data_IF_259672872186
#
_entry.id   IF_259672872186
#
_cell.length_a   1.000
_cell.length_b   1.000
_cell.length_c   1.000
_cell.angle_alpha   90.00
_cell.angle_beta   90.00
_cell.angle_gamma   90.00
#
_symmetry.space_group_name_H-M   'P 1'
#
loop_
_entity.id
_entity.type
_entity.pdbx_description
1 polymer ?
#
# COMPACT_ATOMS: atom_id res chain seq x y z
N UNK A 1 56.02 61.31 -0.33
CA UNK A 1 55.04 61.83 -1.56
C UNK A 1 53.93 61.07 -1.69
N UNK A 2 52.71 61.60 -1.16
CA UNK A 2 51.91 62.56 -2.16
C UNK A 2 50.97 61.76 -2.93
N UNK A 3 49.96 61.25 -2.95
CA UNK A 3 48.35 61.40 -3.81
C UNK A 3 47.31 61.02 -3.06
N UNK A 4 46.61 61.94 -2.38
CA UNK A 4 45.40 62.08 -1.92
C UNK A 4 44.60 62.75 -3.78
N UNK A 5 43.40 61.72 -4.23
CA UNK A 5 42.48 62.35 -4.59
C UNK A 5 41.72 60.71 -5.62
N UNK A 6 40.07 60.43 -5.79
CA UNK A 6 39.15 61.09 -5.37
C UNK A 6 38.03 59.96 -5.72
N UNK A 7 37.36 60.11 -4.94
CA UNK A 7 35.75 59.43 -5.21
C UNK A 7 35.06 59.81 -6.14
N UNK A 8 35.09 58.81 -6.64
CA UNK A 8 33.47 58.86 -8.25
C UNK A 8 32.43 58.52 -7.84
N UNK A 9 31.82 58.88 -6.90
CA UNK A 9 29.80 57.99 -6.99
C UNK A 9 29.65 57.82 -8.25
N UNK A 10 29.14 57.18 -9.10
CA UNK A 10 27.93 57.21 -10.36
C UNK A 10 26.82 56.49 -9.94
N UNK A 11 26.02 57.14 -9.14
CA UNK A 11 24.66 57.04 -9.29
C UNK A 11 24.10 57.06 -10.86
N UNK A 12 23.80 55.79 -11.21
CA UNK A 12 23.07 55.41 -12.80
C UNK A 12 21.63 55.01 -11.79
N UNK A 13 20.45 55.96 -11.82
CA UNK A 13 19.31 55.89 -12.25
C UNK A 13 19.21 55.97 -13.00
N UNK A 14 18.80 54.24 -13.52
CA UNK A 14 18.47 54.28 -14.84
C UNK A 14 16.65 53.75 -14.69
N UNK A 15 15.80 54.33 -14.52
CA UNK A 15 14.10 53.33 -14.73
C UNK A 15 14.08 53.68 -16.06
N UNK A 16 13.73 52.65 -16.85
CA UNK A 16 12.88 52.04 -18.04
C UNK A 16 11.88 51.00 -17.28
N UNK A 17 11.10 50.53 -16.97
CA UNK A 17 9.67 51.04 -18.36
C UNK A 17 10.20 49.02 -18.86
N UNK A 18 8.68 48.80 -18.06
CA UNK A 18 8.39 47.10 -17.86
C UNK A 18 8.92 46.60 -19.49
N UNK A 19 9.36 45.53 -19.62
CA UNK A 19 9.28 43.87 -20.09
C UNK A 19 9.04 42.81 -19.47
N UNK A 20 7.88 41.97 -19.62
CA UNK A 20 7.98 40.36 -18.66
C UNK A 20 8.61 40.07 -18.53
N UNK A 21 8.96 39.81 -17.37
CA UNK A 21 9.94 38.24 -17.04
C UNK A 21 9.20 37.04 -17.13
N UNK A 22 9.49 36.25 -18.35
CA UNK A 22 9.18 35.01 -18.12
C UNK A 22 9.78 34.83 -16.58
N UNK A 23 8.44 34.43 -15.96
CA UNK A 23 8.92 33.57 -14.68
C UNK A 23 8.94 32.41 -14.89
N UNK A 24 10.25 31.79 -14.77
CA UNK A 24 10.35 29.85 -14.71
C UNK A 24 9.15 29.43 -14.27
N UNK A 25 7.86 29.23 -15.05
CA UNK A 25 7.08 27.97 -15.16
C UNK A 25 7.86 26.77 -15.28
N UNK A 26 8.51 26.75 -13.95
CA UNK A 26 9.04 25.34 -13.68
C UNK A 26 8.23 23.78 -14.28
N UNK A 27 8.18 23.78 -15.48
CA UNK A 27 7.19 22.40 -16.03
C UNK A 27 7.53 21.99 -14.87
N UNK A 28 5.76 21.47 -14.38
CA UNK A 28 5.71 20.54 -13.32
C UNK A 28 5.73 19.09 -14.36
N UNK A 29 6.91 18.65 -14.00
CA UNK A 29 7.78 17.20 -14.61
C UNK A 29 6.27 16.41 -14.33
N UNK A 30 5.60 16.07 -14.92
CA UNK A 30 3.87 15.12 -14.89
C UNK A 30 4.91 13.98 -14.14
N UNK A 31 5.08 13.00 -13.72
CA UNK A 31 5.63 12.00 -13.17
C UNK A 31 4.73 10.93 -14.04
N UNK A 32 5.55 10.44 -15.07
CA UNK A 32 4.86 9.12 -15.79
C UNK A 32 4.19 7.99 -14.97
N UNK A 33 2.81 7.76 -15.23
CA UNK A 33 2.15 6.87 -14.32
C UNK A 33 2.68 5.32 -15.41
N UNK A 34 2.71 4.33 -14.49
CA UNK A 34 3.17 2.79 -14.85
C UNK A 34 2.46 2.41 -15.16
N UNK A 35 2.28 1.15 -16.35
CA UNK A 35 1.82 0.61 -17.65
C UNK A 35 1.45 -0.98 -16.92
N UNK A 36 2.22 -1.22 -16.09
CA UNK A 36 2.49 -2.94 -15.59
C UNK A 36 1.68 -3.06 -14.77
N UNK A 37 0.95 -3.97 -15.35
CA UNK A 37 -0.93 -4.58 -14.59
C UNK A 37 -0.29 -5.31 -13.43
N UNK A 38 -0.83 -5.88 -11.98
CA UNK A 38 -0.69 -6.67 -11.29
C UNK A 38 -1.47 -8.18 -11.85
N UNK A 39 -0.53 -8.95 -12.06
CA UNK A 39 -1.37 -10.28 -12.41
C UNK A 39 -2.46 -10.84 -11.54
N UNK A 40 -2.63 -10.01 -10.31
CA UNK A 40 -3.77 -11.09 -9.43
C UNK A 40 -3.72 -12.50 -9.23
N UNK A 41 -2.82 -13.16 -9.73
CA UNK A 41 -2.79 -14.73 -9.76
C UNK A 41 -1.29 -15.05 -9.17
N UNK A 42 -1.44 -15.20 -7.78
CA UNK A 42 -0.43 -15.96 -6.92
C UNK A 42 -0.13 -16.84 -6.61
N UNK A 43 1.09 -17.79 -6.35
CA UNK A 43 1.70 -18.92 -5.80
C UNK A 43 2.68 -18.44 -4.20
N UNK A 44 2.59 -19.31 -3.33
CA UNK A 44 3.52 -18.93 -2.17
C UNK A 44 4.88 -18.97 -2.77
N UNK A 45 5.16 -19.37 -4.03
CA UNK A 45 6.43 -19.03 -4.24
C UNK A 45 6.97 -17.71 -5.22
N UNK A 46 5.99 -17.06 -4.95
CA UNK A 46 5.61 -15.89 -5.56
C UNK A 46 5.91 -14.54 -4.53
N UNK A 47 6.30 -15.06 -3.19
CA UNK A 47 6.54 -14.65 -2.00
C UNK A 47 8.05 -14.53 -1.49
N UNK A 48 8.68 -13.55 -1.09
CA UNK A 48 10.19 -13.85 -0.10
C UNK A 48 9.80 -13.82 1.02
N UNK A 49 9.35 -14.45 1.83
CA UNK A 49 8.77 -14.37 3.07
C UNK A 49 9.83 -14.31 4.34
N UNK A 50 9.17 -13.70 4.94
CA UNK A 50 10.74 -13.18 6.23
C UNK A 50 11.10 -15.15 7.46
N UNK A 51 10.35 -15.28 6.59
CA UNK A 51 10.62 -17.14 7.24
C UNK A 51 9.63 -18.36 6.71
N UNK A 52 10.23 -19.41 6.45
CA UNK A 52 9.87 -20.54 5.85
C UNK A 52 8.56 -20.64 6.48
N UNK A 53 7.91 -20.98 5.34
CA UNK A 53 6.25 -21.57 5.93
C UNK A 53 5.53 -22.69 4.94
N UNK A 54 5.01 -23.29 5.51
CA UNK A 54 3.55 -24.81 5.22
C UNK A 54 3.08 -24.19 4.14
N UNK A 55 2.27 -23.28 4.63
CA UNK A 55 1.21 -22.77 4.37
C UNK A 55 0.56 -21.44 4.79
N UNK A 56 -0.40 -20.43 3.85
CA UNK A 56 -0.61 -19.40 4.94
C UNK A 56 -1.90 -18.86 3.61
N UNK A 57 -2.60 -18.17 4.54
CA UNK A 57 -3.96 -17.58 3.65
C UNK A 57 -4.35 -16.45 3.88
N UNK A 58 -5.10 -15.56 3.62
CA UNK A 58 -6.01 -14.40 4.22
C UNK A 58 -7.31 -14.93 4.91
N UNK A 59 -7.63 -14.24 5.30
CA UNK A 59 -8.88 -14.31 5.94
C UNK A 59 -10.03 -13.48 6.23
N UNK A 60 -11.40 -13.36 6.20
CA UNK A 60 -12.57 -12.28 6.62
C UNK A 60 -12.95 -13.21 7.92
N UNK A 61 -12.66 -12.57 9.08
CA UNK A 61 -13.09 -13.36 10.28
C UNK A 61 -14.54 -12.72 10.63
N UNK A 62 -15.25 -13.33 11.08
CA UNK A 62 -16.42 -13.14 12.24
C UNK A 62 -17.62 -12.03 11.94
N UNK A 63 -18.41 -12.15 10.98
CA UNK A 63 -19.36 -10.82 11.44
C UNK A 63 -20.38 -10.84 12.32
N UNK A 64 -19.94 -10.23 13.24
CA UNK A 64 -20.55 -10.12 14.14
C UNK A 64 -22.07 -9.60 13.91
N UNK A 65 -22.87 -10.64 14.52
CA UNK A 65 -24.47 -10.35 15.09
C UNK A 65 -25.05 -11.80 13.37
N UNK A 66 -24.31 -12.32 12.27
CA UNK A 66 -24.23 -13.29 11.60
C UNK A 66 -24.53 -14.50 12.60
N UNK A 67 -23.75 -14.52 13.60
CA UNK A 67 -24.35 -15.77 14.09
C UNK A 67 -23.19 -16.39 13.39
N UNK A 68 -22.39 -16.71 12.90
CA UNK A 68 -21.03 -17.72 12.30
C UNK A 68 -19.70 -17.08 13.02
N UNK A 69 -18.96 -18.31 14.05
CA UNK A 69 -18.11 -17.85 14.30
C UNK A 69 -16.75 -18.44 13.26
N UNK A 70 -16.99 -18.63 11.76
CA UNK A 70 -16.93 -19.18 10.90
C UNK A 70 -15.87 -18.17 9.95
N UNK A 71 -14.62 -18.20 9.38
CA UNK A 71 -14.15 -17.23 9.15
C UNK A 71 -14.18 -17.46 6.99
N UNK A 72 -14.19 -16.75 6.16
CA UNK A 72 -14.28 -16.84 4.62
C UNK A 72 -12.76 -16.77 4.30
N UNK A 73 -12.14 -17.86 3.54
CA UNK A 73 -10.84 -17.23 2.73
C UNK A 73 -11.20 -16.37 1.76
N UNK A 74 -10.12 -15.10 1.92
CA UNK A 74 -10.16 -14.23 0.74
C UNK A 74 -8.71 -14.59 0.00
N UNK A 75 -8.05 -15.38 0.22
CA UNK A 75 -7.13 -15.87 -0.62
C UNK A 75 -6.20 -16.80 0.06
N UNK A 76 -5.69 -18.11 -0.56
CA UNK A 76 -5.15 -19.20 -1.09
C UNK A 76 -4.04 -19.15 -2.03
N UNK A 77 -2.78 -19.01 -1.31
CA UNK A 77 -1.85 -19.42 -1.72
C UNK A 77 -1.65 -20.75 -2.29
N UNK A 78 -1.96 -21.15 -3.33
CA UNK A 78 -1.53 -22.69 -3.42
C UNK A 78 -2.91 -23.76 -3.06
N UNK A 79 -3.53 -23.91 -3.34
CA UNK A 79 -4.50 -24.91 -3.09
C UNK A 79 -4.25 -26.36 -2.64
N UNK A 80 -3.32 -26.45 -3.71
CA UNK A 80 -3.02 -27.83 -3.75
C UNK A 80 -1.71 -27.61 -2.31
N UNK A 81 -1.34 -26.99 -2.02
CA UNK A 81 -0.49 -26.88 -0.57
C UNK A 81 -1.15 -26.99 0.41
N UNK A 82 -2.60 -26.76 0.48
CA UNK A 82 -3.90 -26.88 1.60
C UNK A 82 -3.78 -28.03 1.79
N UNK A 83 -4.20 -28.71 0.31
CA UNK A 83 -4.85 -30.43 0.00
C UNK A 83 -3.37 -30.85 0.67
N UNK A 84 -1.98 -30.82 0.51
CA UNK A 84 -1.26 -31.62 0.68
C UNK A 84 -1.32 -32.05 2.48
N UNK A 85 -1.86 -30.54 3.29
CA UNK A 85 -1.45 -30.76 4.75
C UNK A 85 -2.25 -32.09 5.22
N UNK A 86 -1.29 -32.61 6.38
CA UNK A 86 -2.13 -33.42 7.06
C UNK A 86 -3.53 -32.99 8.00
N UNK A 87 -4.43 -34.03 8.33
CA UNK A 87 -5.12 -33.37 9.27
C UNK A 87 -5.09 -32.92 10.44
N UNK A 88 -4.17 -32.92 10.80
CA UNK A 88 -3.60 -32.48 11.98
C UNK A 88 -3.69 -30.81 12.25
N UNK A 89 -3.00 -30.44 11.28
CA UNK A 89 -2.55 -29.18 10.52
C UNK A 89 -3.67 -28.47 9.93
N UNK A 90 -4.43 -29.16 9.11
CA UNK A 90 -5.80 -28.70 8.99
C UNK A 90 -6.52 -28.23 9.92
N UNK A 91 -6.66 -29.60 11.22
CA UNK A 91 -7.80 -28.82 11.86
C UNK A 91 -7.15 -27.97 13.00
N UNK A 92 -5.28 -27.64 13.32
CA UNK A 92 -5.00 -26.65 13.84
C UNK A 92 -5.20 -25.25 13.14
N UNK A 93 -4.77 -25.20 11.94
CA UNK A 93 -5.15 -24.09 10.66
C UNK A 93 -6.88 -23.52 11.17
N UNK A 94 -7.81 -24.50 11.11
CA UNK A 94 -9.45 -24.37 11.27
C UNK A 94 -9.86 -23.70 12.66
N UNK A 95 -8.85 -24.21 13.75
CA UNK A 95 -9.20 -23.40 14.87
C UNK A 95 -8.58 -21.96 15.42
N UNK A 96 -7.56 -21.46 14.30
CA UNK A 96 -6.48 -20.74 14.23
C UNK A 96 -7.37 -19.64 13.75
N UNK A 97 -8.59 -18.57 14.47
CA UNK A 97 -8.97 -17.30 14.27
C UNK A 97 -8.66 -16.14 15.19
N UNK A 98 -9.27 -15.31 14.31
CA UNK A 98 -9.80 -13.82 14.80
C UNK A 98 -11.06 -13.62 14.58
N UNK A 99 -11.42 -12.94 15.86
CA UNK A 99 -13.07 -12.47 16.16
C UNK A 99 -13.16 -10.68 15.55
N UNK A 100 -12.49 -10.20 16.12
CA UNK A 100 -12.07 -8.78 16.85
C UNK A 100 -10.61 -7.51 16.27
N UNK A 101 -9.65 -8.24 16.14
CA UNK A 101 -8.53 -7.99 15.22
C UNK A 101 -8.21 -8.39 13.85
N UNK A 102 -7.85 -7.35 13.37
CA UNK A 102 -7.47 -7.48 11.21
C UNK A 102 -6.10 -6.39 11.28
N UNK A 103 -5.57 -6.51 10.10
CA UNK A 103 -4.69 -5.69 9.48
C UNK A 103 -6.01 -5.07 8.05
N UNK A 104 -6.84 -5.79 8.19
CA UNK A 104 -8.05 -4.79 7.31
C UNK A 104 -9.08 -5.09 7.89
N UNK A 105 -10.27 -4.56 7.02
CA UNK A 105 -11.76 -4.48 7.26
C UNK A 105 -12.69 -4.29 5.79
N UNK A 106 -13.61 -5.24 5.82
CA UNK A 106 -14.29 -5.74 4.62
C UNK A 106 -15.79 -4.79 4.76
N UNK A 107 -16.62 -5.20 6.00
CA UNK A 107 -17.74 -5.12 5.91
C UNK A 107 -18.06 -3.29 7.04
N UNK A 108 -18.04 -2.22 6.12
CA UNK A 108 -18.86 -1.38 6.55
C UNK A 108 -20.32 -1.10 6.39
N UNK A 109 -21.14 -0.54 7.60
CA UNK A 109 -20.53 -0.06 8.86
C UNK A 109 -20.31 -1.04 9.82
N UNK A 110 -20.13 -2.14 9.80
CA UNK A 110 -19.68 -3.51 11.16
C UNK A 110 -18.17 -3.22 10.53
N UNK A 111 -17.73 -4.07 11.42
CA UNK A 111 -16.26 -4.51 11.27
C UNK A 111 -16.14 -5.92 11.00
N UNK A 112 -14.88 -6.40 9.78
CA UNK A 112 -14.82 -7.39 9.84
C UNK A 112 -13.75 -7.67 9.20
N UNK A 113 -12.78 -8.28 10.45
CA UNK A 113 -11.13 -8.32 10.68
C UNK A 113 -10.92 -9.00 9.22
N UNK A 114 -10.01 -8.33 8.65
CA UNK A 114 -8.95 -9.05 7.59
C UNK A 114 -7.73 -9.30 8.18
N UNK A 115 -7.29 -11.01 8.85
CA UNK A 115 -6.14 -11.40 8.95
C UNK A 115 -5.37 -12.48 8.28
N UNK A 116 -4.11 -12.82 8.24
CA UNK A 116 -3.73 -14.14 7.66
C UNK A 116 -3.45 -15.21 8.47
N UNK A 117 -3.23 -16.11 8.61
CA UNK A 117 -2.35 -16.99 9.17
C UNK A 117 -1.84 -18.07 8.60
N UNK A 118 -0.61 -18.30 9.27
CA UNK A 118 0.66 -19.02 8.06
C UNK A 118 1.16 -20.22 9.52
N UNK A 119 1.41 -21.56 9.00
CA UNK A 119 1.64 -22.88 9.22
C UNK A 119 3.34 -22.99 9.27
N UNK A 120 3.75 -23.29 10.29
CA UNK A 120 4.99 -23.94 9.90
C UNK A 120 4.82 -25.45 11.37
N UNK A 121 5.49 -26.31 10.63
CA UNK A 121 5.16 -27.89 11.13
C UNK A 121 3.17 -28.06 11.64
N UNK A 122 3.54 -27.77 12.93
CA UNK A 122 2.35 -27.70 13.48
C UNK A 122 1.97 -26.90 14.53
N UNK A 123 2.52 -25.97 14.35
CA UNK A 123 2.16 -24.47 15.00
C UNK A 123 1.25 -23.50 13.84
N UNK A 124 0.71 -22.81 14.18
CA UNK A 124 -0.29 -21.57 13.64
C UNK A 124 0.16 -20.29 14.34
N UNK A 125 0.49 -19.22 13.26
CA UNK A 125 0.05 -18.03 14.17
C UNK A 125 -0.85 -17.16 13.05
N UNK A 126 -1.45 -16.00 14.11
CA UNK A 126 -1.94 -14.89 12.92
C UNK A 126 -0.61 -13.98 12.92
N UNK A 127 -1.51 -13.26 11.88
CA UNK A 127 -1.26 -11.60 11.48
C UNK A 127 -2.43 -10.61 11.50
N UNK A 128 -2.34 -10.15 12.54
CA UNK A 128 -3.77 -9.19 12.63
C UNK A 128 -3.32 -7.52 12.75
N UNK A 129 -2.07 -7.25 12.25
CA UNK A 129 -1.98 -5.60 12.10
C UNK A 129 -0.71 -5.60 11.38
N UNK A 130 -0.97 -4.23 9.75
CA UNK A 130 0.20 -4.24 9.32
C UNK A 130 1.59 -4.12 9.39
N UNK A 131 1.65 -3.81 11.21
CA UNK A 131 3.35 -4.16 11.64
C UNK A 131 3.71 -5.81 11.16
N UNK A 132 2.66 -6.67 12.04
CA UNK A 132 2.96 -8.15 11.77
C UNK A 132 2.91 -8.74 10.09
N UNK A 133 1.97 -7.69 9.44
CA UNK A 133 1.91 -8.18 7.85
C UNK A 133 3.70 -7.94 7.50
N UNK A 134 4.04 -6.46 7.55
CA UNK A 134 5.38 -6.40 7.29
C UNK A 134 6.59 -7.38 7.93
N UNK A 135 6.63 -7.39 9.25
CA UNK A 135 7.43 -8.60 10.13
C UNK A 135 7.37 -10.02 9.19
N UNK A 136 6.16 -10.22 8.36
CA UNK A 136 6.01 -11.36 7.96
C UNK A 136 6.58 -11.64 6.20
N UNK A 137 6.64 -10.50 5.70
CA UNK A 137 6.81 -10.08 4.34
C UNK A 137 8.70 -10.09 4.83
N UNK A 138 9.25 -9.41 5.59
CA UNK A 138 10.67 -8.89 6.22
C UNK A 138 10.18 -7.51 5.13
N UNK A 139 10.36 -7.66 3.75
CA UNK A 139 10.76 -6.38 2.79
C UNK A 139 9.23 -6.74 1.85
N UNK A 140 8.58 -5.44 1.45
CA UNK A 140 7.78 -5.43 -0.05
C UNK A 140 8.61 -5.57 -1.28
N UNK A 141 9.21 -6.88 -1.59
CA UNK A 141 10.50 -6.51 -2.36
C UNK A 141 9.96 -7.39 -3.86
N UNK A 142 8.76 -8.31 -3.76
CA UNK A 142 8.16 -8.79 -4.80
C UNK A 142 6.53 -7.95 -5.28
N UNK A 143 6.10 -8.19 -6.25
CA UNK A 143 4.83 -8.01 -7.15
C UNK A 143 3.95 -8.57 -5.81
N UNK A 144 3.36 -9.46 -5.68
CA UNK A 144 2.58 -10.60 -4.65
C UNK A 144 2.67 -9.55 -3.36
N UNK A 145 3.82 -9.33 -2.75
CA UNK A 145 3.96 -8.60 -1.34
C UNK A 145 3.04 -7.41 -1.56
N UNK A 146 3.73 -6.51 -2.71
CA UNK A 146 3.15 -5.28 -3.17
C UNK A 146 1.37 -5.25 -2.96
N UNK A 147 0.94 -6.44 -4.05
CA UNK A 147 -0.82 -6.66 -3.95
C UNK A 147 -1.72 -6.52 -2.75
N UNK A 148 -0.76 -7.60 -2.14
CA UNK A 148 -0.99 -8.15 -0.87
C UNK A 148 -1.41 -6.54 0.14
N UNK A 149 -0.18 -6.08 0.21
CA UNK A 149 0.03 -5.49 1.08
C UNK A 149 -0.42 -4.07 0.68
N UNK A 150 -0.96 -3.54 -0.47
CA UNK A 150 -1.86 -2.18 -0.61
C UNK A 150 -3.20 -2.24 -0.78
N UNK A 151 -3.65 -3.86 -0.86
CA UNK A 151 -5.05 -4.40 -0.64
C UNK A 151 -5.66 -4.32 0.37
N UNK A 152 -5.16 -4.94 1.49
CA UNK A 152 -5.41 -4.96 2.67
C UNK A 152 -4.66 -4.28 4.16
N UNK A 153 -3.78 -3.74 3.84
CA UNK A 153 -3.12 -3.05 4.75
C UNK A 153 -4.27 -1.58 5.15
N UNK A 154 -4.36 -1.10 6.06
CA UNK A 154 -5.24 -0.10 6.71
C UNK A 154 -4.20 1.44 6.33
N UNK A 155 -3.04 1.41 6.37
CA UNK A 155 -1.95 2.26 6.58
C UNK A 155 -1.81 3.24 5.56
N UNK A 156 -2.72 3.68 4.97
CA UNK A 156 -2.66 4.74 3.51
C UNK A 156 -3.90 5.27 3.56
N UNK A 157 -5.37 4.11 3.28
CA UNK A 157 -6.48 4.88 2.41
C UNK A 157 -7.57 3.42 3.18
N UNK A 158 -8.74 4.10 3.23
CA UNK A 158 -9.43 3.25 3.82
C UNK A 158 -9.76 2.34 2.95
N UNK A 159 -9.96 1.95 1.64
CA UNK A 159 -10.02 1.14 0.63
C UNK A 159 -8.85 1.89 -0.29
N UNK A 160 -7.98 0.77 -0.90
CA UNK A 160 -6.80 0.70 -2.42
C UNK A 160 -7.36 0.15 -2.85
N UNK A 161 -7.44 -0.08 -4.32
CA UNK A 161 -7.07 -0.97 -5.45
C UNK A 161 -6.18 -0.59 -5.99
N UNK A 162 -5.02 -1.18 -6.46
CA UNK A 162 -3.36 -1.27 -6.82
C UNK A 162 -4.34 -1.31 -8.39
N UNK A 163 -3.74 -0.33 -9.63
CA UNK A 163 -4.04 -0.48 -10.59
C UNK A 163 -2.73 -1.05 -11.39
N UNK A 164 -1.70 -0.30 -11.57
CA UNK A 164 -0.32 -0.83 -11.79
C UNK A 164 0.82 -0.11 -11.01
N UNK A 165 2.05 -1.11 -11.83
CA UNK A 165 2.91 -0.75 -10.57
C UNK A 165 4.50 -0.35 -11.75
N UNK A 166 5.33 -0.28 -11.33
CA UNK A 166 6.80 -0.31 -11.65
C UNK A 166 8.01 -0.36 -10.79
N UNK A 167 8.47 -1.17 -10.46
CA UNK A 167 9.60 -1.42 -9.61
C UNK A 167 10.99 -0.53 -9.87
N UNK A 168 11.54 -0.14 -8.94
CA UNK A 168 12.38 0.97 -8.92
C UNK A 168 13.47 1.16 -7.74
N UNK A 169 14.90 1.97 -7.64
CA UNK A 169 15.58 1.73 -7.18
C UNK A 169 15.03 1.92 -5.24
N UNK A 170 13.78 2.29 -4.58
CA UNK A 170 13.70 3.05 -3.90
C UNK A 170 12.23 2.33 -3.59
N UNK A 171 12.17 0.65 -4.38
CA UNK A 171 10.64 -0.18 -4.01
C UNK A 171 10.36 -0.38 -5.20
N UNK A 172 8.67 0.90 -5.13
CA UNK A 172 7.98 0.33 -6.31
C UNK A 172 6.96 1.49 -6.11
N UNK A 173 7.08 2.27 -7.72
CA UNK A 173 6.08 3.44 -8.27
C UNK A 173 4.28 2.45 -8.46
N UNK A 174 3.67 3.30 -7.46
CA UNK A 174 2.32 2.56 -8.18
C UNK A 174 1.32 3.81 -8.41
N UNK A 175 0.72 3.09 -9.15
CA UNK A 175 -0.76 3.52 -9.57
C UNK A 175 -2.07 3.01 -9.17
N UNK A 176 -2.58 3.84 -8.03
CA UNK A 176 -3.99 2.99 -7.06
C UNK A 176 -5.17 3.97 -7.39
N UNK A 177 -6.31 3.48 -7.34
CA UNK A 177 -7.53 3.95 -6.75
C UNK A 177 -7.67 3.85 -5.87
N UNK A 178 -8.69 4.59 -5.06
CA UNK A 178 -8.57 4.74 -3.37
C UNK A 178 -9.80 5.05 -3.23
N UNK A 179 -10.76 4.79 -2.35
CA UNK A 179 -12.04 5.10 -1.65
C UNK A 179 -12.16 5.65 -0.15
N UNK A 180 -12.51 6.72 -0.28
CA UNK A 180 -12.37 6.77 1.66
C UNK A 180 -13.71 6.45 2.47
N UNK A 181 -14.86 5.31 1.58
CA UNK A 181 -16.04 4.97 2.27
C UNK A 181 -16.68 5.74 2.02
N UNK A 182 -16.79 7.26 2.34
CA UNK A 182 -17.44 8.33 2.68
C UNK A 182 -17.14 9.71 1.82
N UNK A 183 -17.93 10.25 0.93
CA UNK A 183 -18.06 11.41 -0.12
C UNK A 183 -16.76 10.66 -0.60
N UNK A 184 -15.53 10.99 -0.95
CA UNK A 184 -14.32 11.02 -1.84
C UNK A 184 -13.84 10.18 -1.93
N UNK A 185 -13.53 9.71 -3.44
CA UNK A 185 -12.58 8.85 -4.16
C UNK A 185 -11.72 9.31 -5.23
N UNK A 186 -10.68 8.82 -5.47
CA UNK A 186 -9.83 9.58 -6.65
C UNK A 186 -9.15 7.96 -7.14
N UNK A 187 -7.34 9.07 -7.36
CA UNK A 187 -6.54 8.23 -7.76
C UNK A 187 -5.23 8.44 -7.82
N UNK A 188 -4.18 8.02 -7.50
CA UNK A 188 -2.95 8.48 -6.92
C UNK A 188 -1.88 7.38 -7.54
N UNK A 189 -0.54 9.07 -7.78
CA UNK A 189 0.70 7.93 -7.87
C UNK A 189 1.16 7.80 -7.07
N UNK A 190 1.71 6.82 -6.01
CA UNK A 190 2.41 6.42 -4.65
C UNK A 190 3.86 5.81 -4.80
N UNK A 191 4.51 6.36 -3.77
CA UNK A 191 6.10 5.58 -4.22
C UNK A 191 5.80 4.27 -2.49
N UNK A 192 5.86 3.25 -3.01
CA UNK A 192 5.98 2.12 -1.79
C UNK A 192 7.40 1.91 -1.46
N UNK A 193 7.95 2.06 -0.73
CA UNK A 193 9.57 1.57 0.18
C UNK A 193 9.76 0.01 0.52
N UNK A 194 10.79 -0.52 0.91
CA UNK A 194 10.39 -2.14 1.48
C UNK A 194 9.74 -2.18 1.84
N UNK A 195 9.74 -1.09 3.17
CA UNK A 195 9.72 -1.19 4.34
C UNK A 195 8.03 -0.77 4.79
N UNK A 196 7.37 -0.84 3.70
CA UNK A 196 6.17 -0.31 3.71
C UNK A 196 5.83 0.73 3.82
N UNK A 197 6.77 1.90 3.65
CA UNK A 197 6.37 3.36 3.70
C UNK A 197 5.31 3.53 2.53
N UNK A 198 4.75 4.07 3.00
CA UNK A 198 3.99 5.28 1.69
C UNK A 198 4.12 6.48 1.38
N UNK A 199 4.06 7.40 0.31
CA UNK A 199 4.71 8.49 -0.18
C UNK A 199 3.67 8.65 -0.99
N UNK A 200 2.57 9.84 -1.28
CA UNK A 200 1.61 10.34 -2.69
C UNK A 200 3.33 11.24 -3.26
N UNK A 201 2.74 10.85 -4.30
CA UNK A 201 3.76 11.20 -5.31
C UNK A 201 3.41 12.40 -6.17
N UNK A 202 1.74 12.37 -6.36
CA UNK A 202 1.03 13.00 -7.34
C UNK A 202 -0.51 12.58 -7.01
N UNK A 203 -1.20 13.32 -7.49
CA UNK A 203 -2.84 13.27 -6.85
C UNK A 203 -3.49 13.32 -8.46
N UNK A 204 -3.96 11.93 -8.70
CA UNK A 204 -4.44 11.86 -9.94
C UNK A 204 -5.39 12.27 -10.70
N UNK A 205 -6.85 12.08 -9.63
CA UNK A 205 -8.09 12.95 -9.50
C UNK A 205 -8.36 13.07 -8.04
N UNK A 206 -9.24 13.18 -7.82
CA UNK A 206 -10.39 13.19 -6.88
C UNK A 206 -11.49 13.74 -7.15
N UNK A 207 -12.63 12.93 -6.71
CA UNK A 207 -13.88 13.61 -6.81
C UNK A 207 -14.91 13.20 -5.41
N UNK A 208 -16.32 14.18 -5.68
CA UNK A 208 -17.00 13.95 -4.33
C UNK A 208 -17.84 13.09 -5.02
N UNK A 209 -18.35 11.67 -4.02
CA UNK A 209 -19.40 10.92 -4.57
C UNK A 209 -20.55 11.31 -3.58
N UNK A 210 -20.73 12.34 -2.92
CA UNK A 210 -22.15 12.54 -2.11
C UNK A 210 -22.47 11.31 -1.28
N UNK A 211 -22.19 10.06 -1.44
CA UNK A 211 -22.34 8.74 -1.00
C UNK A 211 -21.42 8.06 -0.14
N UNK A 212 -22.45 7.64 1.32
CA UNK A 212 -21.10 6.81 2.60
C UNK A 212 -21.85 5.52 1.67
N UNK A 213 -20.45 4.13 2.26
CA UNK A 213 -20.50 2.94 1.79
C UNK A 213 -20.29 2.07 3.01
#
# INVERSE_FOLDING_TARGET
>A
MTRTLLLAISLSLAACSGDDHPSPENPRQTLSIPETTFSGEYSAEDFDLAQPVDYWEIRLGAIPGLGSDEFERLMTFDASTYEALDDTQKAILEETTVLDTGFGAQCRPLYCPVYAVFLTGFDAAVIDSDALLLEFFGDIDTEAELLVYLTYAQNYKEQVRPLAFEANTEGYRVHVAWDSLCLVRGENLIQVSPDGTIETLEELSQEETGVCV
#
